data_IF_754827386858
#
_entry.id   IF_754827386858
#
_cell.length_a   1.000
_cell.length_b   1.000
_cell.length_c   1.000
_cell.angle_alpha   90.00
_cell.angle_beta   90.00
_cell.angle_gamma   90.00
#
_symmetry.space_group_name_H-M   'P 1'
#
loop_
_entity.id
_entity.type
_entity.pdbx_description
1 polymer ?
#
# COMPACT_ATOMS: atom_id res chain seq x y z
N UNK A 1 -3.78 25.46 3.29
CA UNK A 1 -4.16 24.31 2.05
C UNK A 1 -5.26 23.14 2.61
N UNK A 2 -6.47 23.01 2.72
CA UNK A 2 -7.03 22.13 3.40
C UNK A 2 -6.30 20.45 2.87
N UNK A 3 -5.38 19.50 3.37
CA UNK A 3 -5.85 18.23 3.08
C UNK A 3 -6.81 17.48 3.17
N UNK A 4 -7.15 17.13 2.10
CA UNK A 4 -8.03 16.44 1.62
C UNK A 4 -8.44 15.04 2.88
N UNK A 5 -9.54 14.76 3.10
CA UNK A 5 -10.01 13.40 3.90
C UNK A 5 -9.51 12.57 3.36
N UNK A 6 -8.69 11.77 3.78
CA UNK A 6 -8.13 10.23 3.26
C UNK A 6 -9.49 9.51 2.96
N UNK A 7 -9.59 9.06 1.55
CA UNK A 7 -10.49 8.42 1.18
C UNK A 7 -10.51 6.72 2.12
N UNK A 8 -11.84 6.41 2.13
CA UNK A 8 -12.01 5.13 2.99
C UNK A 8 -11.10 3.99 2.67
N UNK A 9 -10.60 2.98 3.21
CA UNK A 9 -9.97 1.97 2.86
C UNK A 9 -11.08 1.38 2.47
N UNK A 10 -10.68 0.69 1.21
CA UNK A 10 -11.05 -0.83 0.53
C UNK A 10 -10.46 -1.90 0.74
N UNK A 11 -11.01 -2.89 1.64
CA UNK A 11 -10.45 -4.30 1.50
C UNK A 11 -10.82 -5.11 2.37
N UNK A 12 -10.41 -6.11 1.94
CA UNK A 12 -10.56 -7.38 3.19
C UNK A 12 -9.39 -8.05 4.19
N UNK A 13 -10.34 -7.49 5.13
CA UNK A 13 -9.28 -8.91 6.30
C UNK A 13 -9.42 -9.90 6.77
N UNK A 14 -8.70 -11.10 7.20
CA UNK A 14 -9.02 -12.21 6.38
C UNK A 14 -9.71 -12.65 5.25
N UNK A 15 -9.21 -12.71 4.50
CA UNK A 15 -9.90 -12.72 2.73
C UNK A 15 -10.23 -14.54 3.05
N UNK A 16 -11.23 -14.78 1.98
CA UNK A 16 -12.01 -15.96 2.05
C UNK A 16 -11.49 -16.30 0.78
N UNK A 17 -11.13 -15.46 0.18
CA UNK A 17 -10.24 -15.70 -1.31
C UNK A 17 -8.64 -15.68 -1.46
N UNK A 18 -8.28 -16.66 -1.75
CA UNK A 18 -6.52 -16.74 -1.74
C UNK A 18 -6.09 -15.35 -2.21
N UNK A 19 -5.14 -14.56 -2.00
CA UNK A 19 -4.53 -13.42 -2.52
C UNK A 19 -3.23 -14.07 -3.42
N UNK A 20 -3.10 -13.03 -4.50
CA UNK A 20 -1.93 -13.41 -5.41
C UNK A 20 -0.33 -13.42 -4.29
N UNK A 21 0.20 -14.93 -4.53
CA UNK A 21 1.44 -15.34 -3.79
C UNK A 21 2.48 -14.92 -4.78
N UNK A 22 2.62 -14.88 -6.24
CA UNK A 22 3.18 -14.39 -7.15
C UNK A 22 2.73 -13.16 -8.14
N UNK A 23 3.65 -12.43 -8.89
CA UNK A 23 3.27 -11.86 -9.63
C UNK A 23 2.24 -12.48 -11.24
N UNK A 24 2.67 -13.23 -11.59
CA UNK A 24 1.86 -13.87 -12.37
C UNK A 24 0.36 -14.03 -12.10
N UNK A 25 0.01 -13.65 -10.74
CA UNK A 25 -1.67 -14.40 -10.19
C UNK A 25 -1.88 -12.94 -10.02
N UNK A 26 -1.38 -11.40 -10.64
CA UNK A 26 -2.03 -10.95 -10.50
C UNK A 26 -2.68 -10.14 -11.82
N UNK A 27 -3.67 -11.27 -12.17
CA UNK A 27 -4.45 -11.31 -13.94
C UNK A 27 -5.95 -10.20 -13.84
N UNK A 28 -6.49 -10.14 -14.45
CA UNK A 28 -7.68 -9.19 -14.62
C UNK A 28 -8.53 -9.66 -13.73
N UNK A 29 -9.31 -10.72 -13.53
CA UNK A 29 -10.06 -11.27 -12.93
C UNK A 29 -9.83 -11.04 -11.40
N UNK A 30 -8.60 -11.29 -11.07
CA UNK A 30 -8.05 -10.74 -9.69
C UNK A 30 -8.55 -9.19 -8.99
N UNK A 31 -8.40 -8.55 -10.47
CA UNK A 31 -8.32 -6.94 -9.95
C UNK A 31 -9.91 -6.47 -10.17
N UNK A 32 -10.46 -7.52 -11.28
CA UNK A 32 -12.02 -7.23 -11.00
C UNK A 32 -12.66 -7.67 -9.88
N UNK A 33 -12.30 -8.47 -9.34
CA UNK A 33 -13.16 -9.10 -7.83
C UNK A 33 -12.77 -8.09 -6.84
N UNK A 34 -11.44 -7.85 -6.66
CA UNK A 34 -10.90 -6.75 -5.60
C UNK A 34 -11.71 -5.17 -5.47
N UNK A 35 -11.58 -4.73 -7.11
CA UNK A 35 -12.37 -2.93 -7.22
C UNK A 35 -13.32 -3.35 -7.47
N UNK A 36 -14.31 -4.45 -7.98
CA UNK A 36 -15.77 -4.02 -8.45
C UNK A 36 -15.78 -3.92 -9.37
N UNK A 37 -14.90 -3.69 -10.66
CA UNK A 37 -15.17 -3.10 -11.70
C UNK A 37 -14.04 -3.82 -12.83
N UNK A 38 -14.82 -4.05 -14.29
CA UNK A 38 -14.48 -5.13 -14.52
C UNK A 38 -13.28 -4.77 -15.33
N UNK A 39 -12.34 -5.39 -15.12
CA UNK A 39 -11.21 -5.02 -15.70
C UNK A 39 -11.01 -6.59 -16.99
N UNK A 40 -10.51 -5.75 -18.27
CA UNK A 40 -10.04 -6.18 -19.63
C UNK A 40 -8.91 -7.18 -19.38
N UNK A 41 -8.01 -5.93 -18.71
CA UNK A 41 -5.83 -5.90 -18.83
C UNK A 41 -5.40 -5.87 -17.69
N UNK A 42 -4.51 -6.12 -17.15
CA UNK A 42 -3.75 -6.22 -16.26
C UNK A 42 -2.15 -6.33 -17.14
N UNK A 43 -1.48 -5.24 -17.28
CA UNK A 43 -0.43 -5.38 -17.68
C UNK A 43 1.07 -4.70 -16.56
N UNK A 44 1.87 -5.76 -16.32
CA UNK A 44 2.96 -5.51 -15.25
C UNK A 44 3.91 -4.37 -16.29
N UNK A 45 3.98 -3.23 -16.19
CA UNK A 45 4.84 -2.02 -16.19
C UNK A 45 5.84 -2.41 -15.72
N UNK A 46 6.46 -2.29 -14.59
CA UNK A 46 7.36 -2.23 -13.35
C UNK A 46 7.37 -3.25 -12.73
N UNK A 47 8.55 -4.18 -12.18
CA UNK A 47 8.47 -5.02 -11.10
C UNK A 47 9.75 -4.15 -10.46
N UNK A 48 9.77 -3.88 -9.48
CA UNK A 48 11.20 -3.53 -8.72
C UNK A 48 10.91 -4.77 -6.93
N UNK A 49 12.36 -5.58 -6.98
CA UNK A 49 12.68 -6.51 -5.84
C UNK A 49 13.28 -5.81 -4.96
N UNK A 50 12.83 -6.55 -3.21
CA UNK A 50 13.70 -5.75 -2.35
C UNK A 50 13.12 -6.68 -1.31
N UNK A 51 13.49 -6.46 0.17
CA UNK A 51 12.82 -6.90 1.13
C UNK A 51 11.51 -6.78 1.06
N UNK A 52 10.80 -5.68 0.33
CA UNK A 52 8.99 -5.31 0.30
C UNK A 52 9.04 -5.32 -1.44
N UNK A 53 8.31 -6.17 -2.57
CA UNK A 53 8.11 -6.35 -3.84
C UNK A 53 7.36 -4.87 -3.87
N UNK A 54 7.44 -4.22 -5.21
CA UNK A 54 6.90 -3.37 -5.49
C UNK A 54 6.50 -3.45 -7.21
N UNK A 55 5.26 -3.88 -7.49
CA UNK A 55 4.58 -3.98 -8.68
C UNK A 55 4.16 -3.44 -9.29
N UNK A 56 4.23 -2.69 -10.32
CA UNK A 56 3.83 -1.26 -11.35
C UNK A 56 2.75 -1.96 -12.10
N UNK A 57 1.57 -1.84 -11.79
CA UNK A 57 0.45 -2.44 -13.15
C UNK A 57 -0.39 -1.32 -13.91
N UNK A 58 -0.88 -1.11 -14.94
CA UNK A 58 -1.56 -0.85 -15.70
C UNK A 58 -3.26 -1.66 -16.12
N UNK A 59 -4.00 -0.84 -15.09
CA UNK A 59 -5.12 -1.62 -15.33
C UNK A 59 -5.71 -1.29 -16.27
N UNK A 60 -6.51 -1.56 -17.77
CA UNK A 60 -7.45 -1.33 -18.87
C UNK A 60 -8.95 -2.04 -18.27
N UNK A 61 -10.03 -1.24 -18.38
CA UNK A 61 -11.05 -1.58 -18.16
C UNK A 61 -11.97 -1.81 -19.36
N UNK A 62 -13.14 -2.48 -19.24
CA UNK A 62 -13.67 -2.90 -20.15
C UNK A 62 -14.88 -1.61 -20.87
N UNK A 63 -15.65 -0.93 -20.05
CA UNK A 63 -16.19 0.54 -20.39
C UNK A 63 -15.23 1.19 -20.98
N UNK A 64 -13.69 1.38 -21.32
CA UNK A 64 -13.11 2.78 -21.87
C UNK A 64 -13.47 2.89 -23.05
N UNK A 65 -13.76 4.14 -23.44
CA UNK A 65 -13.57 4.61 -24.89
C UNK A 65 -12.74 4.11 -25.44
N UNK A 66 -12.82 4.52 -26.83
CA UNK A 66 -11.09 4.18 -27.40
C UNK A 66 -10.19 5.38 -26.99
N UNK A 67 -11.06 6.63 -26.91
CA UNK A 67 -10.08 7.94 -26.75
C UNK A 67 -10.56 8.88 -25.09
N UNK A 68 -11.07 7.72 -24.05
CA UNK A 68 -11.11 8.19 -23.13
C UNK A 68 -9.76 7.46 -21.80
N UNK A 69 -8.96 7.91 -21.23
CA UNK A 69 -7.42 7.44 -20.79
C UNK A 69 -7.87 6.73 -19.82
N UNK A 70 -8.37 5.84 -19.45
CA UNK A 70 -8.82 4.64 -18.68
C UNK A 70 -8.81 4.08 -17.86
N UNK A 71 -7.56 3.79 -18.73
CA UNK A 71 -6.40 3.03 -17.71
C UNK A 71 -5.92 3.60 -16.50
N UNK A 72 -5.49 3.23 -14.89
CA UNK A 72 -5.46 3.58 -14.34
C UNK A 72 -4.17 2.81 -14.06
N UNK A 73 -2.89 3.65 -13.25
CA UNK A 73 -1.81 2.43 -12.84
C UNK A 73 -1.91 2.06 -11.47
N UNK A 74 -1.90 1.28 -10.81
CA UNK A 74 -1.42 1.01 -9.45
C UNK A 74 -0.36 -0.07 -9.65
N UNK A 75 0.20 0.13 -7.71
CA UNK A 75 1.53 0.25 -7.36
C UNK A 75 0.76 -0.87 -6.17
N UNK A 76 1.37 -2.63 -6.46
CA UNK A 76 1.06 -3.54 -5.20
C UNK A 76 2.40 -3.33 -4.63
N UNK A 77 2.58 -3.32 -3.69
CA UNK A 77 3.16 -3.53 -2.38
C UNK A 77 3.12 -5.05 -1.55
N UNK A 78 3.78 -6.06 -1.92
CA UNK A 78 4.09 -7.33 -1.29
C UNK A 78 5.27 -7.64 -1.21
N UNK A 79 5.64 -8.86 -0.81
CA UNK A 79 6.85 -10.08 -1.03
C UNK A 79 6.43 -10.49 -2.02
N UNK A 80 5.92 -11.19 -3.09
CA UNK A 80 5.89 -12.03 -4.06
C UNK A 80 6.83 -12.66 -4.39
N UNK A 81 7.71 -13.37 -2.99
CA UNK A 81 8.94 -14.05 -3.41
C UNK A 81 8.78 -15.16 -2.00
N UNK A 82 8.11 -16.42 -2.31
CA UNK A 82 7.93 -17.61 -1.26
C UNK A 82 9.35 -18.09 -1.34
N UNK A 83 10.25 -17.73 -1.53
CA UNK A 83 12.06 -18.41 -1.02
C UNK A 83 12.18 -17.26 -0.20
N UNK A 84 12.13 -15.83 -0.45
CA UNK A 84 12.58 -14.71 0.74
C UNK A 84 11.92 -14.86 1.87
N UNK A 85 10.56 -15.24 1.93
CA UNK A 85 9.49 -15.39 3.00
C UNK A 85 9.59 -16.77 3.75
N UNK A 86 9.84 -17.75 3.14
CA UNK A 86 10.62 -19.07 3.41
C UNK A 86 11.65 -19.13 4.21
N UNK A 87 12.65 -18.25 3.87
CA UNK A 87 13.89 -17.97 4.62
C UNK A 87 14.24 -16.96 5.92
N UNK A 88 12.91 -15.92 5.55
CA UNK A 88 12.99 -14.91 6.63
C UNK A 88 11.24 -14.99 7.33
N UNK A 89 10.73 -16.22 7.94
CA UNK A 89 9.06 -16.30 8.35
C UNK A 89 8.51 -14.98 9.58
N UNK A 90 9.55 -14.27 10.00
CA UNK A 90 8.60 -13.13 10.59
C UNK A 90 8.50 -12.08 9.49
N UNK A 91 9.05 -12.17 8.29
CA UNK A 91 8.25 -11.06 7.24
C UNK A 91 6.93 -10.71 7.17
N UNK A 92 6.51 -12.27 6.98
CA UNK A 92 4.55 -11.86 7.18
C UNK A 92 4.51 -10.87 8.00
N UNK A 93 4.79 -11.20 9.28
CA UNK A 93 4.34 -10.11 10.48
C UNK A 93 4.63 -8.88 9.80
N UNK A 94 5.42 -8.57 9.38
CA UNK A 94 5.59 -6.62 8.79
C UNK A 94 4.27 -7.13 7.39
N UNK A 95 4.37 -7.45 6.24
CA UNK A 95 3.70 -7.23 5.50
C UNK A 95 2.18 -7.07 6.30
N UNK A 96 1.69 -8.01 6.79
CA UNK A 96 0.61 -8.00 7.53
C UNK A 96 0.51 -6.94 8.20
N UNK A 97 1.00 -6.24 8.93
CA UNK A 97 1.21 -4.76 9.56
C UNK A 97 1.51 -3.75 8.86
N UNK A 98 1.90 -3.86 7.11
CA UNK A 98 1.27 -2.76 6.17
C UNK A 98 -0.18 -2.68 5.75
N UNK A 99 -0.93 -4.26 5.49
CA UNK A 99 -2.01 -3.92 5.08
C UNK A 99 -2.81 -3.35 5.94
N UNK A 100 -2.64 -3.82 7.45
CA UNK A 100 -3.23 -3.84 8.40
C UNK A 100 -3.23 -2.26 8.80
N UNK A 101 -2.39 -1.59 8.72
CA UNK A 101 -2.05 -0.06 8.46
C UNK A 101 -2.40 0.97 7.46
N UNK A 102 -2.79 0.52 6.45
CA UNK A 102 -3.76 1.22 5.45
C UNK A 102 -5.11 0.73 5.79
N UNK A 103 -5.74 -0.41 6.19
CA UNK A 103 -6.81 -0.35 6.39
C UNK A 103 -7.26 0.23 7.72
N UNK A 104 -6.97 0.08 8.73
CA UNK A 104 -7.42 0.66 9.78
C UNK A 104 -7.06 2.01 10.52
N UNK A 105 -5.60 1.98 10.09
CA UNK A 105 -5.13 3.68 10.42
C UNK A 105 -4.73 4.89 9.31
N UNK A 106 -4.72 4.61 8.13
CA UNK A 106 -4.18 5.09 7.21
C UNK A 106 -5.97 6.43 7.09
N UNK A 107 -7.16 6.13 7.20
CA UNK A 107 -8.17 6.72 7.25
C UNK A 107 -8.42 7.65 8.38
N UNK A 108 -7.41 7.73 9.62
CA UNK A 108 -7.55 8.34 10.95
C UNK A 108 -6.27 8.98 10.99
N UNK A 109 -5.29 8.66 9.81
CA UNK A 109 -4.47 9.58 10.27
C UNK A 109 -4.47 11.13 9.49
N UNK A 110 -4.30 12.29 9.48
CA UNK A 110 -4.18 13.78 8.71
C UNK A 110 -2.61 13.90 8.20
N UNK A 111 -2.10 12.86 7.80
CA UNK A 111 -0.95 13.13 6.75
C UNK A 111 -1.02 12.95 5.70
N UNK A 112 -0.53 13.92 4.38
CA UNK A 112 -0.55 12.62 3.06
C UNK A 112 0.12 11.59 3.18
N UNK A 113 -0.97 10.51 3.13
CA UNK A 113 -0.40 8.98 2.50
C UNK A 113 -0.53 8.81 0.74
N UNK A 114 0.28 7.60 0.37
CA UNK A 114 -0.28 7.60 -0.76
C UNK A 114 -2.08 6.62 -1.00
N UNK A 115 -2.98 7.26 -1.67
CA UNK A 115 -3.90 6.95 -2.26
C UNK A 115 -3.97 5.41 -1.90
N UNK A 116 -5.24 5.04 -1.28
CA UNK A 116 -5.31 3.31 -0.80
C UNK A 116 -6.12 2.91 -1.70
N UNK A 117 -6.08 2.33 -3.11
CA UNK A 117 -7.33 1.75 -3.75
C UNK A 117 -7.83 -0.02 -3.26
N UNK A 118 -6.43 -0.50 -2.36
CA UNK A 118 -7.64 -1.75 -1.63
C UNK A 118 -6.52 -2.18 -0.58
N UNK A 119 -6.56 -3.06 0.50
CA UNK A 119 -6.02 -3.28 1.45
C UNK A 119 -6.15 -5.06 2.24
N UNK A 120 -5.24 -5.67 2.24
CA UNK A 120 -5.52 -7.58 2.43
C UNK A 120 -5.20 -8.28 3.08
N UNK A 121 -5.47 -8.84 3.99
CA UNK A 121 -4.81 -10.11 4.30
C UNK A 121 -5.55 -11.66 4.32
N UNK A 122 -4.69 -12.71 3.95
CA UNK A 122 -5.17 -13.98 3.49
C UNK A 122 -4.14 -14.94 4.99
N UNK A 123 -4.70 -14.84 6.24
CA UNK A 123 -4.35 -15.55 6.95
C UNK A 123 -3.86 -17.43 6.82
N UNK A 124 -4.93 -17.95 5.61
CA UNK A 124 -4.69 -19.40 5.20
C UNK A 124 -3.60 -19.63 4.34
N UNK A 125 -3.47 -18.77 3.35
CA UNK A 125 -2.39 -19.36 2.12
C UNK A 125 -1.19 -18.48 2.69
N UNK A 126 -1.19 -17.27 3.42
CA UNK A 126 -0.22 -16.54 4.23
C UNK A 126 0.25 -15.34 2.88
N UNK A 127 -0.96 -14.74 2.80
CA UNK A 127 -0.19 -13.61 1.82
C UNK A 127 -1.13 -12.33 2.43
N UNK A 128 -0.29 -11.08 2.31
CA UNK A 128 -1.06 -9.55 2.98
C UNK A 128 -0.27 -8.64 1.62
N UNK A 129 -1.31 -7.82 1.24
CA UNK A 129 -0.55 -6.85 0.44
C UNK A 129 -1.62 -5.80 0.59
N UNK A 130 -1.06 -4.67 0.20
CA UNK A 130 -1.86 -3.21 -0.33
C UNK A 130 -1.41 -2.75 -1.97
N UNK A 131 -2.67 -2.64 -2.42
CA UNK A 131 -2.64 -1.72 -3.81
C UNK A 131 -2.82 -0.09 -3.17
N UNK A 132 -1.94 0.30 -3.77
CA UNK A 132 -1.82 1.72 -4.02
C UNK A 132 -1.64 2.50 -5.05
N UNK A 133 -2.44 3.66 -5.37
CA UNK A 133 -1.90 5.03 -6.59
C UNK A 133 -0.46 5.12 -6.86
N UNK A 134 -0.66 5.05 -7.93
CA UNK A 134 0.98 4.93 -8.79
C UNK A 134 1.15 6.17 -8.54
N UNK A 135 1.88 6.97 -7.43
CA UNK A 135 2.70 7.83 -7.54
C UNK A 135 3.57 9.07 -8.36
N UNK A 136 4.69 7.54 -9.15
CA UNK A 136 5.09 8.66 -9.85
C UNK A 136 4.10 9.25 -11.32
N UNK A 137 2.72 8.69 -11.39
CA UNK A 137 1.55 9.32 -12.25
C UNK A 137 1.16 10.66 -11.51
N UNK A 138 1.70 10.85 -10.62
CA UNK A 138 0.66 12.43 -9.29
C UNK A 138 2.02 12.74 -9.60
N UNK A 139 2.96 12.83 -10.37
CA UNK A 139 4.49 13.63 -9.89
C UNK A 139 5.26 13.59 -8.69
N UNK A 140 5.00 12.73 -7.80
CA UNK A 140 5.78 12.22 -6.29
C UNK A 140 7.54 11.69 -7.34
N UNK A 141 8.17 12.56 -5.79
CA UNK A 141 9.62 12.15 -6.32
C UNK A 141 10.03 11.02 -5.13
N UNK A 142 10.41 9.85 -5.40
CA UNK A 142 11.53 9.16 -4.08
C UNK A 142 12.65 9.63 -3.84
N UNK A 143 13.17 9.74 -2.42
CA UNK A 143 14.54 10.17 -2.25
C UNK A 143 15.07 9.22 -2.29
N UNK A 144 16.73 9.28 -2.95
CA UNK A 144 17.76 8.47 -2.73
C UNK A 144 18.58 8.50 -1.49
N UNK A 145 18.74 7.56 -1.09
CA UNK A 145 19.25 7.36 0.30
C UNK A 145 20.66 7.21 0.28
N UNK A 146 21.45 7.59 -0.56
CA UNK A 146 22.51 8.29 -1.04
C UNK A 146 22.85 9.79 -0.91
N UNK A 147 22.13 10.15 -1.21
CA UNK A 147 21.80 11.77 -1.35
C UNK A 147 21.21 12.55 0.10
N UNK A 148 21.84 13.40 0.49
CA UNK A 148 21.41 14.06 1.72
C UNK A 148 20.18 14.83 1.39
N UNK A 149 19.37 15.05 2.42
CA UNK A 149 18.16 15.91 1.93
C UNK A 149 18.20 17.16 2.45
N UNK A 150 17.72 18.63 1.89
CA UNK A 150 17.87 19.53 2.29
C UNK A 150 17.16 20.11 3.55
N UNK A 151 17.69 20.94 4.36
CA UNK A 151 17.27 21.05 5.91
C UNK A 151 15.94 21.10 6.12
N UNK A 152 14.91 21.79 4.89
CA UNK A 152 13.07 22.58 4.66
C UNK A 152 12.56 21.24 4.41
N UNK A 153 13.49 20.45 3.90
CA UNK A 153 12.67 18.49 3.76
C UNK A 153 12.67 17.99 4.62
N UNK A 154 13.92 18.02 5.66
CA UNK A 154 14.12 17.24 6.90
C UNK A 154 12.75 17.48 7.47
N UNK A 155 13.01 18.94 8.34
CA UNK A 155 11.77 19.63 8.72
C UNK A 155 10.15 19.51 8.04
N UNK A 156 10.24 19.24 6.86
CA UNK A 156 8.98 19.04 6.72
C UNK A 156 8.25 17.42 7.10
N UNK A 157 9.46 16.56 7.03
CA UNK A 157 8.99 15.10 7.63
C UNK A 157 9.02 14.60 8.43
N UNK A 158 10.01 15.65 9.43
CA UNK A 158 9.35 15.51 10.72
C UNK A 158 8.11 16.23 11.29
N UNK A 159 7.59 17.28 10.92
CA UNK A 159 6.37 17.66 11.26
C UNK A 159 5.19 16.35 10.60
N UNK A 160 5.98 15.72 9.62
CA UNK A 160 4.64 14.78 9.32
C UNK A 160 4.33 13.48 10.28
N UNK A 161 5.80 13.31 10.46
CA UNK A 161 5.90 12.63 11.71
C UNK A 161 5.27 12.88 13.35
N UNK A 162 5.71 13.94 13.35
CA UNK A 162 4.61 14.49 14.58
C UNK A 162 3.20 14.59 14.25
N UNK A 163 2.06 14.75 13.17
CA UNK A 163 1.38 14.32 12.48
C UNK A 163 0.87 12.97 12.91
N UNK A 164 2.09 12.15 12.79
CA UNK A 164 1.36 10.53 12.95
C UNK A 164 1.26 10.44 14.12
N UNK A 165 2.56 10.83 14.89
CA UNK A 165 2.41 10.52 16.21
C UNK A 165 0.89 11.15 17.17
N UNK A 166 0.20 12.30 16.96
CA UNK A 166 -0.68 13.19 17.39
C UNK A 166 -2.09 12.47 17.27
N UNK A 167 -1.90 11.64 15.97
CA UNK A 167 -2.93 10.85 15.09
C UNK A 167 -3.29 9.93 15.87
N UNK A 168 -2.49 9.05 16.76
CA UNK A 168 -2.29 7.96 17.11
C UNK A 168 -2.06 8.25 19.17
N UNK A 169 -2.09 9.38 19.41
CA UNK A 169 -1.91 9.79 20.54
C UNK A 169 -2.97 9.09 21.48
N UNK A 170 -3.10 8.61 22.24
CA UNK A 170 -3.98 7.70 23.31
C UNK A 170 -5.05 6.97 23.02
N UNK A 171 -4.71 7.01 21.60
CA UNK A 171 -5.36 5.07 21.12
C UNK A 171 -5.35 4.25 21.54
N UNK A 172 -5.95 3.22 22.23
CA UNK A 172 -5.92 2.39 22.96
C UNK A 172 -5.72 1.03 21.99
N UNK A 173 -6.04 1.42 20.33
CA UNK A 173 -5.93 0.27 19.65
C UNK A 173 -6.90 -0.96 19.91
N UNK A 174 -7.99 -0.50 20.50
CA UNK A 174 -9.61 -1.02 21.05
C UNK A 174 -10.36 -1.32 19.45
N UNK A 175 -10.24 -0.74 19.38
CA UNK A 175 -10.80 -0.70 17.12
C UNK A 175 -9.71 -1.30 16.17
N UNK A 176 -8.73 -1.49 16.56
CA UNK A 176 -7.57 -2.14 15.57
C UNK A 176 -7.44 -3.54 15.95
N UNK A 177 -8.26 -4.83 15.42
CA UNK A 177 -7.64 -6.06 16.04
C UNK A 177 -6.10 -6.15 16.01
N UNK A 178 -5.53 -6.77 16.88
CA UNK A 178 -4.01 -7.09 17.14
C UNK A 178 -3.33 -5.80 17.01
N UNK A 179 -3.36 -4.68 17.22
CA UNK A 179 -2.53 -3.69 16.82
C UNK A 179 -1.75 -3.61 18.35
N UNK A 180 -2.29 -3.81 19.59
CA UNK A 180 -1.75 -3.73 21.18
C UNK A 180 -0.43 -4.49 20.79
N UNK A 181 -0.22 -5.47 20.01
CA UNK A 181 1.06 -6.08 20.22
C UNK A 181 2.24 -5.93 19.77
N UNK A 182 2.01 -4.30 18.63
CA UNK A 182 3.09 -4.46 17.67
C UNK A 182 3.08 -3.02 16.70
N UNK A 183 3.40 -1.73 18.41
CA UNK A 183 3.31 -0.63 17.74
C UNK A 183 4.79 -0.12 17.54
N UNK A 184 5.78 -0.80 18.05
CA UNK A 184 7.11 -0.52 18.23
C UNK A 184 8.30 -0.46 16.48
N UNK A 185 7.57 -1.04 15.65
CA UNK A 185 8.12 -1.33 14.22
C UNK A 185 7.79 -0.92 13.10
N UNK A 186 6.67 0.20 12.91
CA UNK A 186 6.25 1.00 11.95
C UNK A 186 6.86 2.20 12.13
N UNK A 187 7.93 2.71 11.59
CA UNK A 187 8.93 3.82 10.76
C UNK A 187 10.03 3.24 10.21
N UNK A 188 10.17 2.81 8.71
CA UNK A 188 10.47 3.58 7.36
C UNK A 188 9.66 3.13 6.19
N UNK A 189 9.94 4.06 4.79
CA UNK A 189 9.30 4.29 3.76
C UNK A 189 7.87 4.43 4.02
N UNK A 190 7.82 6.27 4.25
CA UNK A 190 7.00 7.10 3.25
C UNK A 190 7.06 8.42 4.36
N UNK A 191 7.89 9.19 2.92
CA UNK A 191 7.64 10.47 3.44
C UNK A 191 7.73 10.76 1.85
N UNK A 192 6.76 10.78 1.35
CA UNK A 192 6.37 11.50 0.38
C UNK A 192 6.22 13.04 0.12
N UNK A 193 6.71 13.80 -1.13
CA UNK A 193 6.30 15.11 -0.37
C UNK A 193 6.39 15.50 -2.62
N UNK A 194 5.44 16.44 -2.90
CA UNK A 194 5.35 17.01 -4.30
C UNK A 194 5.98 18.10 -4.17
#
# INVERSE_FOLDING_TARGET
MSLAAPPKSRGAMKSSDPLPVTVEELIPSWFTKILGKSVKDAEIVEAIHGTVSKILVKLTYENSADNDNSSTRVCIKDDFNPALVKSLPFMFAVYRLEAKFYYYLAPKIAMPLPPVVWAGTDTVNGQDLVVLADLKAEEYTFGNPLEPWPVDRVRASVEQLAVLHASTWDDTGEDIPSLSETISYLAFSMILHR
#
